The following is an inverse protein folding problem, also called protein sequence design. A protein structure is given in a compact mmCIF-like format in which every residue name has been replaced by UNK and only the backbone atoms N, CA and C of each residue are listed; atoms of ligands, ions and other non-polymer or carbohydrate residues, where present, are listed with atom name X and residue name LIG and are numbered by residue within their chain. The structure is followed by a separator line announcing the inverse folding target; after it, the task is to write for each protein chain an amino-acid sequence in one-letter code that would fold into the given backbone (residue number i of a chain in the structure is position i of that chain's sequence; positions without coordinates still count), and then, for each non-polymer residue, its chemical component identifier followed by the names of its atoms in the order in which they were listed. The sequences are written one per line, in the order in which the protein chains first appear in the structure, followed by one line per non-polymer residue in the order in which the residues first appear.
data_IF_329653204147
#
_entry.id   IF_329653204147
#
_cell.length_a   1.000
_cell.length_b   1.000
_cell.length_c   1.000
_cell.angle_alpha   90.00
_cell.angle_beta   90.00
_cell.angle_gamma   90.00
#
_symmetry.space_group_name_H-M   'P 1'
#
loop_
_entity.id
_entity.type
_entity.pdbx_description
1 polymer ?
#
# COMPACT_ATOMS: atom_id res chain seq x y z
N UNK A 1 -11.01 -5.99 -9.83
CA UNK A 1 -11.93 -6.68 -10.45
C UNK A 1 -13.23 -6.02 -9.67
N UNK A 2 -14.46 -6.73 -10.26
CA UNK A 2 -15.64 -6.21 -9.21
C UNK A 2 -16.98 -7.26 -9.04
N UNK A 3 -17.19 -6.87 -7.65
CA UNK A 3 -18.23 -8.06 -7.14
C UNK A 3 -19.78 -7.14 -7.63
N UNK A 4 -20.36 -8.16 -8.83
CA UNK A 4 -21.52 -7.60 -8.64
C UNK A 4 -22.60 -8.79 -8.17
N UNK A 5 -23.82 -8.60 -7.63
CA UNK A 5 -24.54 -9.33 -7.16
C UNK A 5 -26.62 -8.77 -7.31
N UNK A 6 -27.36 -9.51 -7.94
CA UNK A 6 -28.74 -9.56 -7.33
C UNK A 6 -29.63 -9.52 -6.53
N UNK A 7 -30.24 -8.85 -5.99
CA UNK A 7 -30.62 -9.03 -4.44
C UNK A 7 -30.52 -7.84 -3.75
N UNK A 8 -31.50 -7.58 -2.80
CA UNK A 8 -31.26 -7.04 -1.68
C UNK A 8 -32.18 -5.20 -2.49
N UNK A 9 -32.34 -4.13 -1.61
CA UNK A 9 -32.78 -2.99 -1.57
C UNK A 9 -31.86 -1.90 -2.49
N UNK A 10 -32.31 -0.87 -3.57
CA UNK A 10 -31.52 0.06 -4.03
C UNK A 10 -31.84 1.22 -2.89
N UNK A 11 -31.96 2.23 -3.22
CA UNK A 11 -31.85 3.55 -2.19
C UNK A 11 -33.46 4.09 -2.51
N UNK A 12 -34.02 3.37 -3.61
CA UNK A 12 -35.69 3.66 -3.85
C UNK A 12 -36.07 2.67 -2.74
N UNK A 13 -35.70 1.50 -2.46
CA UNK A 13 -36.43 0.41 -2.15
C UNK A 13 -36.79 -0.58 -2.93
N UNK A 14 -36.62 -0.31 -4.09
CA UNK A 14 -37.03 -1.64 -5.02
C UNK A 14 -36.02 -2.71 -4.90
N UNK A 15 -36.59 -4.00 -5.31
CA UNK A 15 -35.51 -4.79 -5.31
C UNK A 15 -35.16 -5.39 -6.70
N UNK A 16 -33.44 -5.48 -6.42
CA UNK A 16 -32.42 -5.20 -7.46
C UNK A 16 -32.34 -6.55 -8.14
N UNK A 17 -33.72 -6.96 -9.39
CA UNK A 17 -33.73 -7.98 -9.78
C UNK A 17 -32.50 -8.35 -11.27
N UNK A 18 -31.11 -7.25 -11.61
CA UNK A 18 -30.25 -7.61 -12.20
C UNK A 18 -28.86 -7.44 -11.39
N UNK A 19 -28.05 -7.62 -11.92
CA UNK A 19 -26.63 -7.80 -11.52
C UNK A 19 -26.14 -6.41 -11.04
N UNK A 20 -26.06 -5.84 -10.04
CA UNK A 20 -25.52 -4.70 -9.91
C UNK A 20 -24.29 -4.92 -9.17
N UNK A 21 -23.29 -3.72 -9.47
CA UNK A 21 -22.02 -3.38 -8.81
C UNK A 21 -22.46 -3.70 -7.43
N UNK A 22 -21.50 -4.51 -6.04
CA UNK A 22 -21.86 -4.35 -5.37
C UNK A 22 -20.05 -3.69 -4.32
N UNK A 23 -19.45 -3.82 -4.35
CA UNK A 23 -18.15 -3.81 -4.09
C UNK A 23 -16.63 -3.92 -5.24
N UNK A 24 -14.75 -3.52 -4.86
CA UNK A 24 -14.39 -3.96 -5.89
C UNK A 24 -13.26 -4.20 -5.01
N UNK A 25 -11.75 -5.19 -5.72
CA UNK A 25 -10.69 -5.51 -5.12
C UNK A 25 -9.98 -5.08 -6.70
N UNK A 26 -8.66 -4.78 -5.61
CA UNK A 26 -7.82 -5.07 -6.80
C UNK A 26 -6.41 -6.14 -6.44
N UNK A 27 -5.99 -6.47 -7.06
CA UNK A 27 -4.67 -7.49 -6.85
C UNK A 27 -3.29 -7.16 -7.96
N UNK A 28 -2.07 -7.16 -7.66
CA UNK A 28 -1.48 -7.08 -8.67
C UNK A 28 -0.90 -8.74 -8.42
N UNK A 29 -1.20 -9.27 -9.82
CA UNK A 29 -0.40 -10.51 -9.73
C UNK A 29 0.79 -10.93 -10.09
N UNK A 30 1.41 -9.87 -10.38
CA UNK A 30 3.16 -9.50 -11.14
C UNK A 30 3.57 -8.54 -9.84
N UNK A 31 5.02 -8.76 -9.99
CA UNK A 31 5.36 -7.91 -8.80
C UNK A 31 6.31 -6.98 -9.86
N UNK A 32 6.64 -5.71 -9.56
CA UNK A 32 8.03 -4.74 -10.64
C UNK A 32 8.75 -5.87 -11.33
N UNK A 33 9.34 -6.83 -10.65
CA UNK A 33 10.09 -7.50 -11.83
C UNK A 33 9.62 -8.30 -12.48
N UNK A 34 8.41 -8.14 -12.54
CA UNK A 34 7.02 -9.03 -13.61
C UNK A 34 7.40 -10.44 -12.97
N UNK A 35 7.40 -10.54 -11.91
CA UNK A 35 7.45 -12.11 -11.49
C UNK A 35 5.57 -12.36 -10.85
N UNK A 36 5.54 -14.02 -11.48
CA UNK A 36 3.75 -14.06 -11.13
C UNK A 36 3.84 -14.61 -9.49
N UNK A 37 2.69 -13.89 -8.34
CA UNK A 37 2.60 -14.24 -7.32
C UNK A 37 2.28 -15.57 -7.35
N UNK A 38 3.16 -16.77 -6.42
CA UNK A 38 2.52 -17.77 -6.23
C UNK A 38 1.67 -18.16 -4.99
N UNK A 39 0.72 -18.87 -4.47
CA UNK A 39 0.28 -19.22 -3.55
C UNK A 39 -1.62 -19.07 -2.87
N UNK A 40 -1.73 -18.79 -1.64
CA UNK A 40 -2.96 -18.70 -1.84
C UNK A 40 -3.30 -17.35 -0.84
N UNK A 41 -4.21 -16.46 -1.68
CA UNK A 41 -4.58 -15.30 -1.40
C UNK A 41 -5.94 -15.10 -0.57
N UNK A 42 -6.20 -14.33 0.31
CA UNK A 42 -7.44 -13.78 1.07
C UNK A 42 -7.14 -12.18 0.42
N UNK A 43 -8.21 -11.44 -0.12
CA UNK A 43 -8.53 -9.86 -0.35
C UNK A 43 -9.37 -9.72 -0.48
N UNK A 44 -9.80 -8.19 0.31
CA UNK A 44 -10.86 -7.48 0.63
C UNK A 44 -11.69 -7.60 -0.08
N UNK A 45 -12.99 -7.49 -0.12
CA UNK A 45 -14.36 -6.45 -1.00
C UNK A 45 -14.06 -5.39 -0.38
N UNK A 46 -14.14 -4.52 -1.54
CA UNK A 46 -13.91 -2.78 -1.12
C UNK A 46 -15.95 -2.01 -1.36
N UNK A 47 -15.90 -1.56 -0.42
CA UNK A 47 -17.13 -0.35 -1.04
C UNK A 47 -16.84 0.01 -1.96
N UNK A 48 -18.36 1.07 -2.49
CA UNK A 48 -18.18 1.36 -4.01
C UNK A 48 -17.98 3.18 -3.16
N UNK A 49 -17.47 4.42 -4.42
CA UNK A 49 -16.81 3.96 -5.66
C UNK A 49 -15.41 3.76 -5.84
N UNK A 50 -15.03 2.72 -6.40
CA UNK A 50 -13.81 2.65 -6.68
C UNK A 50 -13.48 2.88 -8.46
N UNK A 51 -12.36 2.93 -8.62
CA UNK A 51 -12.15 3.41 -10.09
C UNK A 51 -10.94 2.43 -10.74
N UNK A 52 -10.99 1.77 -12.33
CA UNK A 52 -9.79 1.08 -12.16
C UNK A 52 -8.30 2.02 -12.48
N UNK A 53 -8.07 2.73 -12.45
CA UNK A 53 -7.03 3.79 -12.43
C UNK A 53 -6.77 3.94 -11.18
N UNK A 54 -7.78 3.53 -9.99
CA UNK A 54 -6.85 3.49 -8.56
C UNK A 54 -5.73 2.90 -7.86
N UNK A 55 -4.92 2.97 -7.65
CA UNK A 55 -3.89 2.19 -6.68
C UNK A 55 -4.06 1.32 -5.91
N UNK A 56 -3.60 -0.01 -5.97
CA UNK A 56 -3.96 -0.83 -4.86
C UNK A 56 -3.81 -0.09 -3.22
N UNK A 57 -2.87 1.00 -2.81
CA UNK A 57 -3.05 1.40 -1.54
C UNK A 57 -4.53 2.61 -1.39
N UNK A 58 -5.02 3.31 -2.50
CA UNK A 58 -6.21 3.93 -3.15
C UNK A 58 -7.44 2.88 -2.59
N UNK A 59 -7.45 1.52 -3.56
CA UNK A 59 -8.70 0.81 -2.99
C UNK A 59 -8.24 0.28 -1.89
N UNK A 60 -6.94 0.03 -0.67
CA UNK A 60 -7.11 -0.28 0.22
C UNK A 60 -7.44 0.48 1.27
N UNK A 61 -8.16 1.76 1.22
CA UNK A 61 -8.32 2.73 1.90
C UNK A 61 -9.88 2.71 1.52
N UNK A 62 -10.07 2.14 1.15
CA UNK A 62 -11.83 2.12 1.07
C UNK A 62 -12.42 1.43 2.18
N UNK A 63 -13.49 1.92 2.88
CA UNK A 63 -13.96 0.49 3.87
C UNK A 63 -14.28 -0.79 3.14
N UNK A 64 -14.62 -2.16 3.63
CA UNK A 64 -14.84 -3.29 3.46
C UNK A 64 -16.44 -2.98 3.48
N UNK A 65 -17.12 -3.91 2.44
CA UNK A 65 -18.21 -4.34 2.45
C UNK A 65 -18.28 -5.56 3.47
N UNK A 66 -19.13 -5.62 4.40
CA UNK A 66 -19.76 -6.58 4.89
C UNK A 66 -18.37 -7.71 5.53
N UNK A 67 -17.63 -7.20 5.58
CA UNK A 67 -16.24 -8.66 5.78
C UNK A 67 -15.89 -9.71 4.73
N UNK A 68 -16.48 -8.88 3.77
CA UNK A 68 -16.59 -9.86 2.36
C UNK A 68 -15.40 -9.97 1.82
N UNK A 69 -14.85 -11.34 1.17
CA UNK A 69 -13.47 -11.04 0.94
C UNK A 69 -13.08 -12.06 -0.07
N UNK A 70 -12.83 -12.34 -1.08
CA UNK A 70 -12.24 -12.92 -2.14
C UNK A 70 -11.28 -14.01 -1.17
N UNK A 71 -11.29 -15.31 -1.99
CA UNK A 71 -10.52 -16.21 -1.24
C UNK A 71 -10.06 -17.02 -2.78
N UNK A 72 -8.70 -17.29 -3.15
CA UNK A 72 -8.18 -17.28 -4.58
C UNK A 72 -6.71 -18.05 -4.25
N UNK A 73 -6.53 -18.71 -5.35
CA UNK A 73 -5.31 -19.53 -5.25
C UNK A 73 -4.44 -19.20 -6.89
N UNK A 74 -3.50 -19.06 -6.65
CA UNK A 74 -2.65 -18.65 -7.98
C UNK A 74 -1.39 -19.52 -7.82
N UNK A 75 -1.21 -20.16 -9.32
CA UNK A 75 0.21 -21.28 -9.13
C UNK A 75 0.17 -21.15 -10.45
N UNK A 76 1.14 -22.22 -10.95
CA UNK A 76 1.35 -22.00 -12.88
C UNK A 76 0.93 -23.58 -12.91
N UNK A 77 0.35 -23.19 -14.17
CA UNK A 77 -0.81 -24.52 -14.68
C UNK A 77 0.13 -25.62 -15.14
N UNK A 78 1.35 -25.94 -14.74
CA UNK A 78 2.03 -27.23 -14.49
C UNK A 78 1.64 -27.65 -13.18
N UNK A 79 1.43 -27.24 -12.02
CA UNK A 79 0.88 -27.61 -10.95
C UNK A 79 -0.37 -27.61 -10.77
N UNK A 80 -1.05 -27.67 -11.69
CA UNK A 80 -2.88 -27.26 -11.12
C UNK A 80 -2.95 -28.46 -10.68
N UNK A 81 -3.26 -29.55 -10.98
CA UNK A 81 -3.53 -31.28 -10.00
C UNK A 81 -3.60 -31.21 -8.55
N UNK A 82 -2.18 -30.47 -8.24
CA UNK A 82 -1.85 -30.84 -6.90
C UNK A 82 -2.00 -29.84 -6.13
N UNK A 83 -2.56 -28.66 -7.17
CA UNK A 83 -2.82 -27.36 -6.18
C UNK A 83 -4.67 -27.27 -6.14
N UNK A 84 -5.18 -27.85 -7.06
CA UNK A 84 -6.50 -28.38 -6.55
C UNK A 84 -7.00 -29.31 -5.88
N UNK A 85 -6.59 -30.29 -5.77
CA UNK A 85 -7.03 -31.19 -4.87
C UNK A 85 -7.36 -31.31 -3.45
N UNK A 86 -7.47 -29.84 -2.98
CA UNK A 86 -8.05 -29.22 -1.66
C UNK A 86 -9.17 -27.84 -1.88
N UNK A 87 -10.29 -28.14 -2.04
CA UNK A 87 -10.94 -27.19 -2.56
C UNK A 87 -11.20 -26.00 -1.85
N UNK A 88 -11.35 -25.17 -2.34
CA UNK A 88 -11.54 -23.73 -1.77
C UNK A 88 -12.80 -23.55 -0.46
N UNK A 89 -12.30 -24.11 0.77
CA UNK A 89 -13.91 -23.74 1.63
C UNK A 89 -13.69 -23.10 2.91
N UNK A 90 -14.55 -22.94 3.52
CA UNK A 90 -14.66 -21.61 4.56
C UNK A 90 -13.54 -22.24 6.12
N UNK A 91 -13.48 -23.82 6.00
CA UNK A 91 -12.56 -24.55 6.89
C UNK A 91 -11.35 -24.69 7.17
N UNK A 92 -11.01 -23.92 5.57
CA UNK A 92 -9.24 -23.87 4.85
C UNK A 92 -9.07 -22.11 5.00
N UNK A 93 -10.03 -21.15 5.18
CA UNK A 93 -9.91 -19.87 5.27
C UNK A 93 -8.46 -20.36 6.18
N UNK A 94 -7.98 -19.84 7.36
CA UNK A 94 -6.80 -19.84 7.95
C UNK A 94 -5.47 -20.15 7.26
N UNK A 95 -5.55 -20.56 5.95
CA UNK A 95 -4.57 -20.63 4.87
C UNK A 95 -4.30 -19.66 3.73
N UNK A 96 -4.80 -19.14 3.91
CA UNK A 96 -4.57 -18.17 2.99
C UNK A 96 -4.58 -16.62 3.27
N UNK A 97 -3.65 -15.91 2.79
CA UNK A 97 -2.77 -14.57 3.47
C UNK A 97 -3.34 -13.42 2.84
N UNK A 98 -3.21 -12.05 3.32
CA UNK A 98 -3.42 -11.44 2.54
C UNK A 98 -2.17 -10.85 1.67
N UNK A 99 -2.68 -10.26 0.53
CA UNK A 99 -1.69 -9.88 -0.64
C UNK A 99 -0.39 -8.89 -0.09
N UNK A 100 1.01 -9.08 -0.06
CA UNK A 100 2.05 -7.62 0.00
C UNK A 100 1.59 -6.57 -0.70
N UNK A 101 1.25 -5.67 0.08
CA UNK A 101 1.23 -4.20 -0.66
C UNK A 101 2.99 -3.80 -1.02
N UNK A 102 2.64 -3.85 -2.59
CA UNK A 102 4.43 -3.62 -3.21
C UNK A 102 4.28 -1.72 -3.05
N UNK A 103 5.10 -1.29 -1.71
CA UNK A 103 5.56 -0.29 -2.01
C UNK A 103 6.55 -0.06 -2.63
N UNK A 104 6.56 0.77 -3.49
CA UNK A 104 8.04 1.32 -4.39
C UNK A 104 9.24 1.66 -3.67
N UNK A 105 10.46 0.74 -3.42
CA UNK A 105 11.27 1.34 -2.31
C UNK A 105 11.86 2.06 -3.26
N UNK A 106 11.86 3.13 -2.98
CA UNK A 106 12.40 4.30 -3.01
C UNK A 106 14.00 4.22 -2.31
N UNK A 107 15.26 3.40 -3.39
CA UNK A 107 16.16 3.37 -3.08
C UNK A 107 16.74 5.17 -3.15
N UNK A 108 17.02 5.14 -1.77
CA UNK A 108 17.76 6.47 -0.81
C UNK A 108 18.66 6.06 -1.13
N UNK A 109 19.19 6.74 -2.11
CA UNK A 109 21.16 6.41 -2.22
C UNK A 109 21.69 7.56 -1.41
N UNK A 110 22.07 6.75 -0.27
CA UNK A 110 23.23 7.45 0.23
C UNK A 110 24.92 7.28 -0.62
N UNK A 111 24.32 8.47 -1.17
CA UNK A 111 25.82 8.60 -2.02
C UNK A 111 27.13 9.19 -0.91
N UNK A 112 27.58 7.98 -0.08
CA UNK A 112 28.45 8.31 0.26
C UNK A 112 29.63 9.30 -0.17
N UNK A 113 29.72 10.58 0.19
CA UNK A 113 30.38 11.62 0.26
C UNK A 113 31.63 11.42 0.92
N UNK A 114 32.62 10.55 0.38
CA UNK A 114 34.41 10.57 1.14
C UNK A 114 34.83 11.71 1.19
N UNK A 115 34.60 12.78 2.15
CA UNK A 115 35.35 13.87 2.68
C UNK A 115 36.49 13.35 3.94
N UNK A 116 37.42 13.11 3.75
CA UNK A 116 38.61 12.67 4.03
C UNK A 116 39.12 14.01 5.21
N UNK A 117 38.52 13.18 6.97
CA UNK A 117 38.89 14.01 7.81
C UNK A 117 40.42 14.16 7.94
N UNK A 118 40.85 14.91 7.86
CA UNK A 118 42.39 15.47 7.89
C UNK A 118 42.50 16.51 9.30
N UNK A 119 43.12 15.75 10.20
CA UNK A 119 42.93 16.61 11.98
C UNK A 119 44.28 17.99 11.60
N UNK A 120 44.18 18.37 12.90
CA UNK A 120 44.63 19.90 12.26
C UNK A 120 46.07 19.93 12.96
N UNK A 121 46.70 21.19 12.38
CA UNK A 121 48.45 21.95 12.25
C UNK A 121 47.45 23.15 13.23
N UNK A 122 48.09 23.24 14.58
CA UNK A 122 48.16 24.81 15.34
C UNK A 122 49.05 25.89 14.73
N UNK A 123 48.94 26.98 14.75
CA UNK A 123 49.31 28.16 14.74
C UNK A 123 48.17 29.57 15.09
N UNK A 124 48.52 30.07 16.20
CA UNK A 124 48.87 30.80 17.08
C UNK A 124 48.42 32.41 16.51
N UNK A 125 47.72 33.01 17.63
CA UNK A 125 48.08 34.28 17.85
C UNK A 125 47.14 35.22 17.06
N UNK A 126 46.20 36.08 17.24
CA UNK A 126 46.74 37.48 18.09
C UNK A 126 45.04 38.02 18.65
N UNK A 127 45.23 38.19 20.07
CA UNK A 127 43.99 39.08 20.78
C UNK A 127 43.94 40.19 20.01
N UNK A 128 42.93 40.70 19.95
CA UNK A 128 42.61 42.20 19.65
C UNK A 128 41.03 42.06 20.57
N UNK A 129 40.70 43.27 21.53
CA UNK A 129 39.61 43.09 22.76
C UNK A 129 38.37 43.86 22.13
N UNK A 130 37.56 43.65 22.76
CA UNK A 130 37.12 45.23 23.37
C UNK A 130 35.20 45.22 22.30
N UNK A 131 34.22 45.21 22.47
CA UNK A 131 33.55 45.56 23.27
C UNK A 131 32.02 45.78 23.67
N UNK A 132 31.23 45.00 24.64
CA UNK A 132 29.65 45.68 24.60
C UNK A 132 29.23 46.26 23.69
N UNK A 133 27.89 46.20 23.50
CA UNK A 133 26.73 47.01 24.00
C UNK A 133 25.70 46.74 23.69
N UNK A 134 24.65 46.66 24.15
CA UNK A 134 23.21 45.74 24.92
C UNK A 134 21.99 46.94 23.49
N UNK A 135 21.07 46.06 23.05
CA UNK A 135 19.61 46.64 23.01
C UNK A 135 19.19 47.62 23.44
N UNK A 136 18.15 48.42 23.21
CA UNK A 136 16.93 47.84 22.27
C UNK A 136 16.15 48.07 21.70
N UNK A 137 14.82 47.37 21.10
CA UNK A 137 13.48 47.48 20.59
C UNK A 137 12.91 49.24 20.41
N UNK A 138 12.29 49.78 19.58
CA UNK A 138 11.31 49.87 19.65
C UNK A 138 10.33 49.93 18.14
N UNK A 139 8.89 49.93 18.04
CA UNK A 139 7.37 49.63 17.25
C UNK A 139 7.66 51.34 16.84
N UNK A 140 6.35 51.17 15.87
CA UNK A 140 5.71 52.36 15.72
C UNK A 140 6.09 52.56 14.36
N UNK A 141 5.29 53.41 12.98
CA UNK A 141 3.90 52.98 12.68
C UNK A 141 3.72 52.93 11.11
#
# INVERSE_FOLDING_TARGET
MQLQASGGYDIYGHEVTHLAPRGWLKLHIFDHHNRMISGRWKVPVRLLPAKPSMTTAEVNAVPQLDNAELYLRIFNTRDAEIQSSVPITVNNAGIYQFPLVQTPKHSVGMQESHETIRSPAVQSARVHASAFSQRPVNSAS
#
